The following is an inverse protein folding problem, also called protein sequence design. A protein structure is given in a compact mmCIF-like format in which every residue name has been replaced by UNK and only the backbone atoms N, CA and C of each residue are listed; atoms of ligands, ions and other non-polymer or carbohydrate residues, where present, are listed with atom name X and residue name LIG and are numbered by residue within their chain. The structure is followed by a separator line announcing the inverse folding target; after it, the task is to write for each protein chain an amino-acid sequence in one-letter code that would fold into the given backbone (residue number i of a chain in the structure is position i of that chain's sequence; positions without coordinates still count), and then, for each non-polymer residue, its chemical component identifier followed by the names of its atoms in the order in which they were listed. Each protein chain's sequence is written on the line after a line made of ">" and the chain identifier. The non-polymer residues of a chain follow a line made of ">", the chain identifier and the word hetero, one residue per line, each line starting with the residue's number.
data_IF_383579554995
#
_entry.id   IF_383579554995
#
_cell.length_a   1.000
_cell.length_b   1.000
_cell.length_c   1.000
_cell.angle_alpha   90.00
_cell.angle_beta   90.00
_cell.angle_gamma   90.00
#
_symmetry.space_group_name_H-M   'P 1'
#
loop_
_entity.id
_entity.type
_entity.pdbx_description
1 polymer ?
#
# COMPACT_ATOMS: atom_id res chain seq x y z
N UNK A 1 -6.86 -16.09 -7.21
CA UNK A 1 -5.45 -16.18 -6.69
C UNK A 1 -5.69 -15.11 -5.64
N UNK A 2 -4.83 -15.12 -4.62
CA UNK A 2 -4.69 -14.33 -3.49
C UNK A 2 -3.55 -13.90 -3.60
N UNK A 3 -3.08 -12.69 -3.77
CA UNK A 3 -1.71 -11.92 -3.96
C UNK A 3 -1.88 -10.77 -2.71
N UNK A 4 -0.32 -10.86 -2.33
CA UNK A 4 -0.12 -10.11 -1.59
C UNK A 4 1.53 -9.09 -1.92
N UNK A 5 0.72 -7.83 -1.71
CA UNK A 5 1.22 -6.39 -2.14
C UNK A 5 1.92 -5.98 -1.16
N UNK A 6 2.97 -6.08 -1.33
CA UNK A 6 4.22 -4.70 -0.32
C UNK A 6 3.32 -3.50 -0.33
N UNK A 7 3.33 -2.64 0.36
CA UNK A 7 3.30 -1.07 0.18
C UNK A 7 4.57 -0.40 0.20
N UNK A 8 5.39 -0.30 0.94
CA UNK A 8 6.66 0.26 0.77
C UNK A 8 7.84 0.12 -0.45
N UNK A 9 7.55 1.18 -1.61
CA UNK A 9 8.48 0.94 -2.58
C UNK A 9 8.45 -0.24 -3.54
N UNK A 10 6.81 -0.81 -3.62
CA UNK A 10 6.41 -1.23 -4.62
C UNK A 10 5.08 -0.54 -5.13
N UNK A 11 4.15 0.06 -4.37
CA UNK A 11 3.31 1.05 -4.81
C UNK A 11 3.35 2.68 -4.79
N UNK A 12 4.34 2.85 -3.58
CA UNK A 12 5.39 4.42 -3.36
C UNK A 12 6.49 4.37 -3.37
N UNK A 13 6.83 5.42 -2.94
CA UNK A 13 8.57 5.92 -3.33
C UNK A 13 8.32 6.97 -2.37
N UNK A 14 9.99 7.55 -2.06
CA UNK A 14 10.17 8.53 -1.30
C UNK A 14 11.21 9.55 -1.91
N UNK A 15 10.77 10.63 -1.71
CA UNK A 15 11.36 11.69 -2.79
C UNK A 15 12.38 12.45 -1.10
N UNK A 16 13.59 12.35 -1.52
CA UNK A 16 14.09 12.70 -0.27
C UNK A 16 14.11 11.53 1.25
N UNK A 17 13.86 12.40 2.29
CA UNK A 17 13.32 11.81 3.88
C UNK A 17 12.09 10.35 3.54
N UNK A 18 12.88 9.69 4.13
CA UNK A 18 12.10 8.40 3.93
C UNK A 18 10.78 8.52 4.97
N UNK A 19 9.57 9.14 5.07
CA UNK A 19 8.95 10.01 6.61
C UNK A 19 7.31 9.08 5.73
N UNK A 20 6.47 8.35 6.29
CA UNK A 20 5.93 7.42 5.80
C UNK A 20 4.80 8.60 5.02
N UNK A 21 4.06 9.65 5.93
CA UNK A 21 3.63 10.31 5.25
C UNK A 21 3.63 11.44 4.18
N UNK A 22 4.70 11.24 3.99
CA UNK A 22 5.35 11.84 2.74
C UNK A 22 5.43 11.14 1.32
N UNK A 23 5.42 9.41 1.49
CA UNK A 23 5.24 8.59 0.61
C UNK A 23 4.24 9.30 -0.20
N UNK A 24 4.65 9.14 -1.96
CA UNK A 24 4.02 9.18 -3.28
C UNK A 24 3.94 7.97 -3.88
N UNK A 25 2.88 7.89 -4.64
CA UNK A 25 2.38 7.16 -5.43
C UNK A 25 2.64 6.62 -6.74
N UNK A 26 3.30 5.11 -6.88
CA UNK A 26 3.62 5.32 -8.11
C UNK A 26 2.35 4.40 -8.70
N UNK A 27 1.96 5.45 -9.93
CA UNK A 27 0.58 4.95 -10.10
C UNK A 27 0.50 3.99 -11.26
N UNK A 28 1.61 3.89 -12.01
CA UNK A 28 1.57 2.47 -13.08
C UNK A 28 1.45 1.28 -12.31
N UNK A 29 2.34 1.32 -11.25
CA UNK A 29 2.03 -0.03 -10.51
C UNK A 29 0.86 -0.36 -9.74
N UNK A 30 0.08 0.77 -9.13
CA UNK A 30 -0.95 0.54 -8.64
C UNK A 30 -1.77 0.38 -9.77
N UNK A 31 -2.23 1.23 -10.77
CA UNK A 31 -2.96 0.39 -11.75
C UNK A 31 -3.02 -1.13 -12.17
N UNK A 32 -1.79 -1.74 -12.24
CA UNK A 32 -1.21 -2.65 -12.92
C UNK A 32 -1.87 -3.57 -11.53
N UNK A 33 -2.02 -3.58 -10.54
CA UNK A 33 -2.31 -4.27 -9.23
C UNK A 33 -3.89 -4.30 -9.33
N UNK A 34 -4.48 -2.89 -9.59
CA UNK A 34 -6.30 -2.58 -9.78
C UNK A 34 -6.73 -3.56 -10.60
N UNK A 35 -5.80 -3.99 -12.05
CA UNK A 35 -6.32 -4.53 -13.07
C UNK A 35 -6.70 -5.87 -12.62
N UNK A 36 -5.42 -6.34 -11.81
CA UNK A 36 -5.47 -7.96 -11.36
C UNK A 36 -6.50 -8.22 -10.05
N UNK A 37 -6.65 -6.93 -9.56
CA UNK A 37 -8.06 -7.18 -8.53
C UNK A 37 -9.49 -7.23 -9.56
N UNK A 38 -9.60 -6.09 -10.61
CA UNK A 38 -10.64 -6.60 -11.53
C UNK A 38 -10.78 -7.81 -12.48
N UNK A 39 -9.81 -8.60 -12.26
CA UNK A 39 -9.59 -10.02 -12.78
C UNK A 39 -10.75 -11.19 -12.19
N UNK A 40 -10.45 -10.83 -10.90
CA UNK A 40 -10.61 -11.45 -9.96
C UNK A 40 -10.35 -11.93 -8.52
N UNK A 41 -8.83 -11.76 -8.76
CA UNK A 41 -8.05 -11.74 -7.69
C UNK A 41 -7.85 -11.31 -6.54
N UNK A 42 -7.69 -11.81 -5.46
CA UNK A 42 -7.93 -11.36 -3.95
C UNK A 42 -6.65 -10.33 -4.09
N UNK A 43 -6.57 -9.04 -3.27
CA UNK A 43 -5.10 -8.55 -3.16
C UNK A 43 -5.40 -7.75 -1.79
N UNK A 44 -4.49 -8.42 -1.37
CA UNK A 44 -4.07 -7.93 0.11
C UNK A 44 -2.83 -6.90 0.23
N UNK A 45 -2.74 -5.93 0.54
CA UNK A 45 -1.64 -4.92 1.01
C UNK A 45 -1.02 -5.28 2.25
N UNK A 46 0.35 -5.09 2.35
CA UNK A 46 0.93 -4.94 3.58
C UNK A 46 1.77 -4.24 3.80
N UNK A 47 2.36 -4.26 5.55
CA UNK A 47 3.36 -3.10 5.39
C UNK A 47 4.35 -3.24 7.21
N UNK A 48 5.16 -2.84 7.27
CA UNK A 48 5.97 -3.26 8.45
C UNK A 48 6.58 -2.15 8.69
N UNK A 49 5.69 -0.90 8.50
CA UNK A 49 5.46 0.58 9.09
C UNK A 49 5.57 0.74 10.71
N UNK A 50 4.63 0.30 11.16
CA UNK A 50 4.71 -0.11 12.45
C UNK A 50 5.48 -0.68 13.23
N UNK A 51 5.73 -2.16 12.71
CA UNK A 51 6.87 -3.00 13.64
C UNK A 51 7.99 -2.08 13.41
N UNK A 52 8.43 -1.21 12.43
CA UNK A 52 9.82 -0.52 11.93
C UNK A 52 9.84 0.40 13.31
N UNK A 53 9.09 1.12 13.15
CA UNK A 53 9.37 2.54 14.01
C UNK A 53 8.74 2.58 15.35
N UNK A 54 7.78 1.35 15.36
CA UNK A 54 7.31 1.47 16.89
C UNK A 54 5.65 2.53 17.00
N UNK A 55 5.48 3.03 15.80
CA UNK A 55 4.67 3.98 15.61
C UNK A 55 2.96 3.22 15.17
N UNK A 56 2.11 3.83 15.63
CA UNK A 56 0.76 3.08 14.76
C UNK A 56 0.71 3.81 13.38
N UNK A 57 0.82 3.84 11.97
CA UNK A 57 0.65 4.25 11.57
C UNK A 57 -0.63 3.80 10.56
N UNK A 58 -1.56 3.10 10.91
CA UNK A 58 -2.69 2.86 10.33
C UNK A 58 -3.43 4.05 9.81
N UNK A 59 -3.86 4.63 10.36
CA UNK A 59 -4.61 5.70 10.00
C UNK A 59 -3.92 6.74 8.84
N UNK A 60 -2.53 7.13 8.45
CA UNK A 60 -1.84 7.25 7.75
C UNK A 60 -1.63 6.68 6.77
N UNK A 61 -1.62 4.83 6.76
CA UNK A 61 -1.82 3.95 6.14
C UNK A 61 -2.96 3.84 4.78
N UNK A 62 -4.35 3.81 5.98
CA UNK A 62 -5.32 3.86 5.19
C UNK A 62 -5.56 5.00 4.01
N UNK A 63 -5.79 6.16 4.77
CA UNK A 63 -5.48 7.56 3.64
C UNK A 63 -5.14 7.46 2.48
N UNK A 64 -3.80 6.95 2.39
CA UNK A 64 -2.61 7.07 1.55
C UNK A 64 -3.50 5.91 -0.06
N UNK A 65 -3.60 4.43 0.63
CA UNK A 65 -4.20 3.48 -0.19
C UNK A 65 -5.38 4.49 -0.96
N UNK A 66 -6.39 4.59 -0.17
CA UNK A 66 -7.98 5.34 -0.33
C UNK A 66 -7.36 6.32 -1.33
N UNK A 67 -6.48 7.08 -1.46
CA UNK A 67 -6.54 8.36 -1.90
C UNK A 67 -5.73 8.15 -2.93
N UNK A 68 -5.05 7.12 -3.16
CA UNK A 68 -4.21 6.43 -4.41
C UNK A 68 -5.51 5.31 -5.23
N UNK A 69 -6.66 5.54 -4.89
CA UNK A 69 -7.26 4.74 -5.14
C UNK A 69 -6.91 2.95 -5.18
N UNK A 70 -6.25 2.62 -4.22
CA UNK A 70 -5.91 1.63 -4.65
C UNK A 70 -6.91 0.58 -4.13
N UNK A 71 -7.48 -0.36 -4.89
CA UNK A 71 -8.60 -1.45 -5.05
C UNK A 71 -7.91 -2.73 -3.94
N UNK A 72 -8.67 -3.13 -2.62
CA UNK A 72 -8.40 -4.22 -1.91
C UNK A 72 -9.34 -4.99 -1.66
N UNK A 73 -8.87 -6.29 -1.54
CA UNK A 73 -10.16 -7.27 -1.05
C UNK A 73 -10.28 -7.16 0.18
N UNK A 74 -9.38 -6.93 1.11
CA UNK A 74 -9.60 -7.01 2.61
C UNK A 74 -8.45 -5.15 3.08
N UNK A 75 -8.32 -4.64 3.93
CA UNK A 75 -7.97 -3.89 4.60
C UNK A 75 -6.37 -4.28 4.75
N UNK A 76 -5.02 -3.35 4.43
CA UNK A 76 -4.15 -3.70 4.77
C UNK A 76 -3.48 -4.52 6.02
N UNK A 77 -2.41 -4.96 5.82
CA UNK A 77 -1.98 -5.97 7.24
C UNK A 77 -1.00 -5.01 7.63
N UNK A 78 -0.73 -4.62 8.96
CA UNK A 78 0.67 -4.27 9.23
C UNK A 78 1.55 -5.09 10.06
N UNK A 79 2.17 -5.59 9.52
CA UNK A 79 2.87 -6.68 10.30
C UNK A 79 4.04 -6.25 11.43
#
# INVERSE_FOLDING_TARGET
>A
MIIYVDIDETICYYDGKREYNLALPIKENIEKINRLFDEGNQITYYTARGSVTKIDWYETTKAQLDNWGCKTTLRFVDL
#
